data_IF_380687823842
#
_entry.id   IF_380687823842
#
_cell.length_a   1.000
_cell.length_b   1.000
_cell.length_c   1.000
_cell.angle_alpha   90.00
_cell.angle_beta   90.00
_cell.angle_gamma   90.00
#
_symmetry.space_group_name_H-M   'P 1'
#
loop_
_entity.id
_entity.type
_entity.pdbx_description
1 polymer ?
#
# COMPACT_ATOMS: atom_id res chain seq x y z
N UNK A 1 7.41 19.07 18.19
CA UNK A 1 7.59 19.00 17.07
C UNK A 1 7.24 18.19 15.78
N UNK A 2 7.00 18.62 15.08
CA UNK A 2 6.01 17.72 14.07
C UNK A 2 6.88 16.83 13.32
N UNK A 3 7.20 15.51 13.25
CA UNK A 3 7.63 14.53 12.52
C UNK A 3 7.14 14.70 11.29
N UNK A 4 8.28 14.91 10.26
CA UNK A 4 8.22 14.98 8.42
C UNK A 4 8.16 13.70 8.53
N UNK A 5 6.78 13.66 7.37
CA UNK A 5 6.50 12.19 6.91
C UNK A 5 6.53 12.56 5.35
N UNK A 6 7.05 11.74 4.85
CA UNK A 6 7.56 11.23 3.22
C UNK A 6 6.66 10.37 2.75
N UNK A 7 5.79 10.94 1.56
CA UNK A 7 5.11 9.77 0.91
C UNK A 7 6.34 9.46 -0.01
N UNK A 8 6.30 8.04 -0.33
CA UNK A 8 6.85 7.60 -1.65
C UNK A 8 6.31 6.31 -2.00
N UNK A 9 6.89 5.77 -3.19
CA UNK A 9 6.35 4.31 -4.08
C UNK A 9 7.05 3.34 -2.94
N UNK A 10 6.15 2.38 -2.56
CA UNK A 10 6.43 0.87 -1.95
C UNK A 10 7.27 0.51 -2.75
N UNK A 11 7.92 -0.47 -1.42
CA UNK A 11 9.58 -1.16 -2.59
C UNK A 11 9.57 -2.51 -1.58
N UNK A 12 9.98 -3.80 -2.52
CA UNK A 12 9.72 -4.80 -1.85
C UNK A 12 10.08 -4.90 -0.29
N UNK A 13 10.99 -4.07 0.14
CA UNK A 13 11.23 -4.23 1.83
C UNK A 13 10.08 -3.84 2.66
N UNK A 14 9.11 -3.09 1.97
CA UNK A 14 7.74 -2.43 2.77
C UNK A 14 7.02 -3.59 2.93
N UNK A 15 6.90 -4.49 2.51
CA UNK A 15 5.91 -6.10 2.97
C UNK A 15 5.48 -6.06 3.86
N UNK A 16 7.04 -5.98 4.92
CA UNK A 16 6.33 -6.38 6.93
C UNK A 16 5.20 -5.51 7.06
N UNK A 17 5.90 -4.16 6.98
CA UNK A 17 4.71 -2.94 7.13
C UNK A 17 3.46 -2.61 6.50
N UNK A 18 3.77 -2.56 5.34
CA UNK A 18 2.07 -3.03 4.91
C UNK A 18 1.33 -4.06 5.69
N UNK A 19 1.87 -5.81 5.12
CA UNK A 19 1.46 -6.53 6.05
C UNK A 19 0.63 -6.10 7.71
N UNK A 20 1.86 -5.07 8.28
CA UNK A 20 1.00 -5.07 9.53
C UNK A 20 -0.53 -4.40 9.78
N UNK A 21 -0.29 -3.23 8.81
CA UNK A 21 -1.03 -2.07 8.47
C UNK A 21 -2.56 -2.95 8.25
N UNK A 22 -2.41 -3.87 6.82
CA UNK A 22 -3.38 -4.82 6.30
C UNK A 22 -4.18 -5.60 7.21
N UNK A 23 -3.10 -6.43 8.60
CA UNK A 23 -3.85 -7.08 9.55
C UNK A 23 -4.27 -6.71 10.45
N UNK A 24 -4.29 -4.95 10.91
CA UNK A 24 -4.89 -4.16 11.63
C UNK A 24 -6.48 -3.56 10.99
N UNK A 25 -6.58 -3.74 9.50
CA UNK A 25 -7.54 -3.08 8.61
C UNK A 25 -8.33 -4.30 9.20
N UNK A 26 -8.12 -5.23 8.57
CA UNK A 26 -8.83 -6.53 9.35
C UNK A 26 -9.30 -6.86 10.21
N UNK A 27 -8.54 -6.67 11.15
CA UNK A 27 -8.92 -6.57 12.92
C UNK A 27 -10.01 -5.76 12.93
N UNK A 28 -9.76 -4.34 12.51
CA UNK A 28 -10.90 -3.24 12.10
C UNK A 28 -12.30 -3.99 12.35
N UNK A 29 -12.22 -4.43 10.81
CA UNK A 29 -13.51 -4.92 10.14
C UNK A 29 -13.92 -6.23 10.66
N UNK A 30 -13.72 -6.76 11.55
CA UNK A 30 -13.80 -8.01 11.63
C UNK A 30 -13.82 -9.48 10.76
N UNK A 31 -12.84 -9.27 9.77
CA UNK A 31 -12.19 -9.93 9.55
C UNK A 31 -11.04 -10.80 9.32
N UNK A 32 -10.77 -12.08 8.84
CA UNK A 32 -8.99 -12.53 8.71
C UNK A 32 -8.64 -12.17 7.84
N UNK A 33 -6.94 -12.12 8.06
CA UNK A 33 -6.23 -11.37 6.95
C UNK A 33 -5.65 -12.90 6.46
N UNK A 34 -5.84 -13.10 5.21
CA UNK A 34 -5.04 -13.73 4.46
C UNK A 34 -3.87 -13.32 3.77
N UNK A 35 -2.84 -13.49 4.61
CA UNK A 35 -1.78 -13.48 3.82
C UNK A 35 -1.36 -13.79 2.38
N UNK A 36 -1.63 -15.40 2.09
CA UNK A 36 -1.17 -15.67 0.56
C UNK A 36 -1.99 -15.10 -0.49
N UNK A 37 -3.54 -14.34 -0.08
CA UNK A 37 -3.86 -13.52 -0.63
C UNK A 37 -2.97 -11.89 -1.23
N UNK A 38 -2.96 -11.70 0.07
CA UNK A 38 -2.18 -10.13 -0.04
C UNK A 38 -0.67 -10.25 -0.11
N UNK A 39 0.29 -11.02 -0.31
CA UNK A 39 1.30 -11.43 -1.14
C UNK A 39 0.79 -11.31 -2.88
N UNK A 40 0.09 -12.05 -3.47
CA UNK A 40 -0.40 -12.27 -4.80
C UNK A 40 -1.00 -10.89 -4.78
N UNK A 41 -1.68 -10.61 -4.58
CA UNK A 41 -2.15 -8.60 -4.90
C UNK A 41 -1.37 -7.53 -4.67
N UNK A 42 -0.13 -7.82 -4.31
CA UNK A 42 0.96 -6.72 -3.61
C UNK A 42 1.73 -6.96 -4.99
N UNK A 43 2.15 -8.36 -5.58
CA UNK A 43 2.98 -8.85 -6.43
C UNK A 43 2.29 -8.02 -7.81
N UNK A 44 0.37 -8.41 -7.74
CA UNK A 44 0.33 -8.10 -9.28
C UNK A 44 0.01 -6.70 -9.20
N UNK A 45 -0.10 -5.61 -8.04
CA UNK A 45 -0.18 -4.08 -8.58
C UNK A 45 1.05 -3.39 -8.87
N UNK A 46 2.27 -4.39 -8.70
CA UNK A 46 3.69 -3.83 -8.91
C UNK A 46 3.85 -4.21 -10.57
N UNK A 47 3.36 -5.44 -10.69
CA UNK A 47 3.84 -5.99 -12.26
C UNK A 47 3.03 -4.69 -13.20
N UNK A 48 1.58 -4.69 -13.03
CA UNK A 48 0.45 -4.20 -13.82
C UNK A 48 0.60 -3.07 -14.75
N UNK A 49 1.34 -1.88 -13.68
CA UNK A 49 1.21 -0.68 -14.17
C UNK A 49 -0.35 -0.02 -14.20
N UNK A 50 -0.99 -0.78 -13.95
CA UNK A 50 -2.42 0.23 -13.78
C UNK A 50 -2.70 0.25 -12.46
N UNK A 51 -2.18 -0.09 -11.32
CA UNK A 51 -2.13 1.39 -10.09
C UNK A 51 -0.95 1.32 -9.43
N UNK A 52 -0.55 1.35 -8.37
CA UNK A 52 -0.03 1.78 -7.48
C UNK A 52 0.20 1.47 -5.93
N UNK A 53 0.85 1.50 -5.10
CA UNK A 53 1.11 1.54 -3.74
C UNK A 53 1.89 2.75 -3.63
N UNK A 54 1.24 3.41 -2.37
CA UNK A 54 2.69 4.64 -1.70
C UNK A 54 2.52 4.47 -0.04
N UNK A 55 3.32 4.88 0.16
CA UNK A 55 3.88 4.70 1.61
C UNK A 55 4.02 5.77 2.06
N UNK A 56 3.27 6.42 3.73
CA UNK A 56 3.66 7.33 3.92
C UNK A 56 4.71 7.43 5.45
N UNK A 57 6.12 7.46 5.18
CA UNK A 57 6.46 7.04 6.36
C UNK A 57 7.74 8.06 6.75
N UNK A 58 8.01 8.18 8.17
CA UNK A 58 8.73 8.96 8.70
C UNK A 58 10.21 8.96 9.03
N UNK A 59 11.11 10.21 9.81
CA UNK A 59 12.05 9.97 9.45
C UNK A 59 13.07 8.70 9.68
N UNK A 60 12.76 8.05 10.59
CA UNK A 60 12.87 6.67 11.10
C UNK A 60 12.73 5.76 10.06
N UNK A 61 12.66 5.99 9.22
CA UNK A 61 11.74 4.88 7.93
C UNK A 61 10.53 3.71 8.52
N UNK A 62 9.62 4.32 9.49
CA UNK A 62 8.55 3.58 9.73
C UNK A 62 7.63 4.33 9.11
N UNK A 63 6.68 3.26 8.63
CA UNK A 63 5.61 3.42 7.72
C UNK A 63 4.51 3.32 8.64
N UNK A 64 3.94 4.79 8.76
CA UNK A 64 2.70 5.13 9.20
C UNK A 64 0.95 5.41 8.43
N UNK A 65 1.28 4.94 7.29
CA UNK A 65 -0.08 4.37 6.65
C UNK A 65 0.68 4.05 4.76
N UNK A 66 -0.28 3.74 4.35
CA UNK A 66 -0.35 3.34 3.04
C UNK A 66 -1.52 3.58 2.29
N UNK A 67 -1.46 3.83 1.26
CA UNK A 67 -2.51 3.76 0.01
C UNK A 67 -2.73 3.10 -1.10
N UNK A 68 -3.57 2.76 -2.43
CA UNK A 68 -3.27 2.10 -2.95
C UNK A 68 -4.00 3.70 -4.22
N UNK A 69 -2.93 3.27 -5.58
CA UNK A 69 -3.42 4.34 -6.32
C UNK A 69 -4.05 3.19 -7.40
N UNK A 70 -5.08 3.84 -8.41
CA UNK A 70 -5.67 3.14 -9.26
C UNK A 70 -5.26 4.57 -10.52
N UNK A 71 -5.07 4.27 -11.40
CA UNK A 71 -4.97 5.32 -12.74
C UNK A 71 -5.73 4.85 -13.90
N UNK A 72 -7.19 5.28 -13.75
CA UNK A 72 -7.89 5.12 -15.16
C UNK A 72 -7.90 6.28 -15.92
N UNK A 73 -7.31 6.13 -17.46
CA UNK A 73 -7.74 6.91 -18.30
C UNK A 73 -9.17 6.82 -18.77
N UNK A 74 -10.17 7.60 -19.02
CA UNK A 74 -11.29 7.37 -19.46
C UNK A 74 -10.86 7.80 -20.83
N UNK A 75 -11.33 6.93 -21.87
CA UNK A 75 -11.07 7.10 -23.17
C UNK A 75 -11.79 8.73 -23.50
N UNK A 76 -10.92 9.41 -23.92
CA UNK A 76 -11.24 10.37 -24.50
C UNK A 76 -12.17 10.39 -25.90
N UNK A 77 -12.89 10.38 -25.72
CA UNK A 77 -14.07 10.32 -27.19
C UNK A 77 -13.82 10.50 -28.27
N UNK A 78 -13.53 10.03 -29.20
CA UNK A 78 -13.61 10.05 -30.53
C UNK A 78 -14.83 10.59 -31.22
#
# INVERSE_FOLDING_TARGET
MSEEIKIREYKKGDYIYTKRLMEQLCESVGREFEENRWKKHVSIRLSTGVGGMLMAVDEDDHCRAMAFVEVRTKPTGQ
#
